data_IF_030831559362
#
_entry.id   IF_030831559362
#
_cell.length_a   1.000
_cell.length_b   1.000
_cell.length_c   1.000
_cell.angle_alpha   90.00
_cell.angle_beta   90.00
_cell.angle_gamma   90.00
#
_symmetry.space_group_name_H-M   'P 1'
#
loop_
_entity.id
_entity.type
_entity.pdbx_description
1 polymer ?
#
# COMPACT_ATOMS: atom_id res chain seq x y z
N UNK A 1 -16.17 -0.24 -2.77
CA UNK A 1 -15.58 -0.68 -4.36
C UNK A 1 -14.42 0.19 -4.95
N UNK A 2 -13.14 -0.38 -4.59
CA UNK A 2 -12.00 0.73 -5.36
C UNK A 2 -11.67 -0.29 -6.45
N UNK A 3 -11.71 0.92 -7.12
CA UNK A 3 -11.24 0.67 -8.89
C UNK A 3 -9.78 0.21 -9.31
N UNK A 4 -9.66 -0.51 -10.22
CA UNK A 4 -8.11 -0.71 -10.73
C UNK A 4 -7.49 0.37 -10.76
N UNK A 5 -6.28 0.00 -10.27
CA UNK A 5 -5.09 1.07 -10.18
C UNK A 5 -5.46 2.65 -9.39
N UNK A 6 -6.53 2.78 -8.90
CA UNK A 6 -6.63 3.78 -8.13
C UNK A 6 -5.58 3.06 -6.71
N UNK A 7 -5.16 4.65 -6.06
CA UNK A 7 -4.35 4.30 -4.82
C UNK A 7 -5.31 4.03 -3.52
N UNK A 8 -4.94 3.14 -2.62
CA UNK A 8 -5.75 3.55 -1.40
C UNK A 8 -5.35 4.27 -0.51
N UNK A 9 -6.40 4.76 0.26
CA UNK A 9 -6.46 6.01 1.26
C UNK A 9 -5.74 5.91 2.20
N UNK A 10 -5.13 6.64 2.90
CA UNK A 10 -4.19 6.31 4.28
C UNK A 10 -4.83 7.65 5.21
N UNK A 11 -5.51 7.48 6.52
CA UNK A 11 -6.15 8.87 7.11
C UNK A 11 -4.95 9.22 8.52
N UNK A 12 -4.19 8.24 8.48
CA UNK A 12 -2.83 8.80 9.62
C UNK A 12 -1.71 8.01 9.03
N UNK A 13 -0.75 8.85 9.78
CA UNK A 13 0.95 8.61 9.46
C UNK A 13 1.42 8.82 10.89
N UNK A 14 2.26 8.74 11.61
CA UNK A 14 2.98 7.55 12.30
C UNK A 14 4.67 7.68 11.95
N UNK A 15 5.30 8.64 13.03
CA UNK A 15 6.82 8.67 12.67
C UNK A 15 7.37 9.02 11.43
N UNK A 16 7.00 9.94 10.86
CA UNK A 16 6.98 10.62 9.65
C UNK A 16 8.76 10.96 9.56
N UNK A 17 9.40 10.48 9.25
CA UNK A 17 10.86 11.20 8.93
C UNK A 17 11.66 10.52 7.66
N UNK A 18 12.45 11.81 7.44
CA UNK A 18 12.98 11.01 5.99
C UNK A 18 11.78 11.05 4.86
N UNK A 19 11.01 11.19 5.01
CA UNK A 19 9.29 11.05 4.27
C UNK A 19 8.44 11.96 3.85
N UNK A 20 7.61 12.23 3.22
CA UNK A 20 6.30 13.21 3.44
C UNK A 20 5.44 12.62 2.69
N UNK A 21 4.09 12.58 4.05
CA UNK A 21 3.14 11.84 3.62
C UNK A 21 2.09 13.21 3.11
N UNK A 22 1.34 12.96 1.65
CA UNK A 22 0.41 13.65 1.17
C UNK A 22 -0.78 13.95 1.91
N UNK A 23 -0.93 13.56 2.52
CA UNK A 23 -2.01 13.69 3.41
C UNK A 23 -3.31 13.01 3.06
N UNK A 24 -3.20 11.93 1.93
CA UNK A 24 -4.03 11.12 1.38
C UNK A 24 -3.99 9.78 1.25
N UNK A 25 -2.17 9.32 0.25
CA UNK A 25 -2.62 8.13 -0.58
C UNK A 25 -1.16 8.08 -1.05
N UNK A 26 -0.06 9.11 -1.43
CA UNK A 26 0.92 9.42 -1.31
C UNK A 26 2.06 9.41 -0.39
N UNK A 27 3.36 8.43 -0.10
CA UNK A 27 4.76 8.74 0.35
C UNK A 27 5.79 9.29 -0.63
N UNK A 28 6.25 10.60 -0.42
CA UNK A 28 7.40 11.25 -0.95
C UNK A 28 8.50 10.60 -0.36
N UNK A 29 9.96 10.20 -0.67
CA UNK A 29 11.01 10.44 -0.11
C UNK A 29 11.65 11.52 -0.28
N UNK A 30 12.73 12.04 0.91
CA UNK A 30 13.11 13.02 0.86
C UNK A 30 14.52 12.82 0.81
N UNK A 31 15.34 11.78 1.21
CA UNK A 31 16.79 11.71 0.73
C UNK A 31 17.05 9.91 0.11
N UNK A 32 17.68 10.27 -1.40
CA UNK A 32 18.20 8.68 -1.54
C UNK A 32 18.58 7.63 -1.02
N UNK A 33 18.26 6.57 -1.06
CA UNK A 33 18.85 5.68 -0.52
C UNK A 33 18.19 4.28 -0.76
N UNK A 34 18.61 2.79 -0.19
CA UNK A 34 17.97 1.98 0.08
C UNK A 34 16.62 2.07 1.65
N UNK A 35 15.40 1.28 0.90
CA UNK A 35 14.49 1.44 1.83
C UNK A 35 13.79 -0.33 1.59
N UNK A 36 13.38 -0.76 3.05
CA UNK A 36 12.54 -1.64 2.71
C UNK A 36 10.81 -0.99 3.13
N UNK A 37 10.26 -1.56 2.01
CA UNK A 37 9.25 -1.24 1.75
C UNK A 37 7.70 -2.33 1.91
N UNK A 38 6.90 -2.10 2.76
CA UNK A 38 6.21 -3.18 3.47
C UNK A 38 4.66 -3.01 3.26
N UNK A 39 3.84 -3.73 3.36
CA UNK A 39 2.71 -3.30 2.49
C UNK A 39 1.77 -4.28 3.74
N UNK A 40 0.65 -4.30 3.99
CA UNK A 40 0.32 -5.70 4.76
C UNK A 40 -1.41 -4.93 5.53
N UNK A 41 -2.46 -5.61 5.11
CA UNK A 41 -4.17 -5.49 4.82
C UNK A 41 -4.38 -7.03 5.20
N UNK A 42 -5.64 -6.45 6.32
CA UNK A 42 -5.90 -7.27 7.40
C UNK A 42 -7.54 -7.26 7.22
N UNK A 43 -8.32 -8.08 6.98
CA UNK A 43 -9.80 -7.76 7.06
C UNK A 43 -10.57 -8.34 8.14
N UNK A 44 -11.49 -8.30 8.86
CA UNK A 44 -12.04 -9.63 10.02
C UNK A 44 -13.86 -9.40 9.22
N UNK A 45 -14.55 -8.25 8.14
CA UNK A 45 -15.46 -8.67 7.70
C UNK A 45 -15.78 -9.75 6.53
N UNK A 46 -17.19 -10.71 6.64
CA UNK A 46 -17.40 -11.02 5.35
C UNK A 46 -17.44 -9.79 4.41
N UNK A 47 -17.32 -10.79 3.20
CA UNK A 47 -17.06 -9.68 1.76
C UNK A 47 -15.94 -9.16 1.18
N UNK A 48 -15.09 -9.26 2.24
CA UNK A 48 -13.56 -8.56 1.46
C UNK A 48 -13.05 -9.26 0.35
N UNK A 49 -13.90 -9.81 -0.66
CA UNK A 49 -12.31 -10.77 -1.74
C UNK A 49 -13.44 -10.23 -2.94
N UNK A 50 -12.62 -10.43 -4.04
CA UNK A 50 -11.36 -10.67 -4.29
C UNK A 50 -10.52 -9.25 -3.84
N UNK A 51 -9.00 -9.91 -3.38
CA UNK A 51 -8.09 -8.66 -2.73
C UNK A 51 -6.69 -8.59 -3.86
N UNK A 52 -6.52 -7.67 -4.26
CA UNK A 52 -5.21 -7.47 -4.82
C UNK A 52 -4.50 -6.16 -4.97
N UNK A 53 -3.13 -6.24 -3.76
CA UNK A 53 -2.38 -5.05 -3.89
C UNK A 53 -1.29 -5.26 -4.29
N UNK A 54 -0.64 -3.72 -4.46
CA UNK A 54 0.93 -3.73 -5.06
C UNK A 54 1.08 -2.26 -4.66
N UNK A 55 2.49 -2.36 -4.66
CA UNK A 55 3.31 -1.17 -4.26
C UNK A 55 3.66 -0.45 -5.74
N UNK A 56 3.15 0.76 -5.89
CA UNK A 56 3.50 1.84 -7.08
C UNK A 56 4.68 2.57 -6.64
N UNK A 57 5.37 2.47 -7.33
CA UNK A 57 6.74 3.67 -7.15
C UNK A 57 6.99 4.46 -8.26
N UNK A 58 6.88 5.63 -8.53
CA UNK A 58 6.88 6.60 -9.40
C UNK A 58 5.51 6.48 -10.49
N UNK A 59 4.50 6.39 -10.02
CA UNK A 59 3.07 5.64 -10.93
C UNK A 59 3.21 4.45 -11.64
N UNK A 60 4.82 3.83 -11.78
CA UNK A 60 4.63 2.50 -12.51
C UNK A 60 3.55 1.50 -12.15
N UNK A 61 3.14 0.62 -13.23
CA UNK A 61 2.41 0.02 -12.61
C UNK A 61 2.31 -0.96 -11.57
N UNK A 62 2.10 -0.75 -10.66
CA UNK A 62 1.79 -2.14 -9.75
C UNK A 62 2.10 -3.42 -9.95
N UNK A 63 3.07 -4.78 -10.13
CA UNK A 63 3.18 -5.51 -10.31
C UNK A 63 2.26 -6.55 -9.03
N UNK A 64 1.87 -7.47 -9.15
CA UNK A 64 1.56 -8.38 -7.88
C UNK A 64 2.35 -8.66 -6.56
N UNK A 65 1.91 -7.88 -6.05
CA UNK A 65 2.74 -8.30 -4.60
C UNK A 65 1.93 -9.68 -3.63
N UNK A 66 0.70 -9.73 -3.80
CA UNK A 66 0.07 -10.63 -3.19
C UNK A 66 -1.35 -10.94 -3.90
N UNK A 67 -2.22 -11.49 -3.54
CA UNK A 67 -3.57 -11.51 -4.16
C UNK A 67 -4.18 -12.88 -2.99
N UNK A 68 -5.96 -12.52 -2.91
CA UNK A 68 -6.46 -13.44 -2.15
C UNK A 68 -8.18 -13.75 -2.41
N UNK A 69 -8.77 -14.42 -2.97
CA UNK A 69 -10.05 -14.70 -3.21
C UNK A 69 -10.44 -15.20 -1.81
N UNK A 70 -10.02 -15.04 -0.42
CA UNK A 70 -10.56 -16.01 0.72
C UNK A 70 -10.92 -14.58 1.57
N UNK A 71 -12.50 -14.84 2.04
CA UNK A 71 -12.74 -14.15 2.78
C UNK A 71 -12.53 -14.05 4.34
N UNK A 72 -12.18 -12.60 4.89
CA UNK A 72 -11.35 -12.54 6.35
C UNK A 72 -10.19 -12.62 6.14
N UNK A 73 -9.06 -12.40 5.25
CA UNK A 73 -8.05 -12.88 4.78
C UNK A 73 -6.85 -11.42 5.13
N UNK A 74 -5.45 -12.46 5.61
CA UNK A 74 -4.64 -11.20 5.95
C UNK A 74 -3.39 -11.38 5.10
N UNK A 75 -2.97 -10.34 4.36
CA UNK A 75 -1.94 -10.14 3.27
C UNK A 75 -0.80 -9.32 3.62
N UNK A 76 0.57 -9.82 3.47
CA UNK A 76 1.46 -9.00 3.86
C UNK A 76 2.39 -9.37 2.57
N UNK A 77 3.45 -7.90 2.41
CA UNK A 77 4.76 -8.13 1.20
C UNK A 77 5.49 -7.34 1.66
N UNK A 78 6.56 -7.36 1.37
CA UNK A 78 7.90 -6.60 1.76
C UNK A 78 9.31 -6.67 0.65
N UNK A 79 9.06 -5.41 -0.07
CA UNK A 79 10.46 -5.15 -0.99
C UNK A 79 11.18 -4.46 -0.26
N UNK A 80 12.23 -4.71 -0.72
CA UNK A 80 13.37 -3.37 -1.31
C UNK A 80 14.03 -2.73 -2.04
N UNK A 81 13.97 -1.65 -2.06
CA UNK A 81 14.19 -0.97 -3.14
C UNK A 81 15.14 0.15 -2.87
N UNK A 82 15.83 0.50 -4.08
CA UNK A 82 16.76 1.77 -3.95
C UNK A 82 15.87 2.64 -4.41
N UNK A 83 15.93 3.77 -4.07
CA UNK A 83 14.69 5.15 -4.35
C UNK A 83 15.89 6.46 -4.16
N UNK A 84 15.67 7.19 -5.58
CA UNK A 84 15.99 8.14 -5.49
C UNK A 84 15.32 9.80 -4.63
N UNK A 85 15.98 10.98 -4.11
CA UNK A 85 15.29 11.87 -3.59
C UNK A 85 13.95 11.99 -4.10
N UNK A 86 13.13 12.43 -3.80
CA UNK A 86 11.21 12.90 -4.72
C UNK A 86 10.67 11.86 -5.09
N UNK A 87 11.30 10.38 -4.94
CA UNK A 87 10.40 8.90 -5.40
C UNK A 87 8.82 9.30 -4.61
N UNK A 88 7.95 9.03 -5.13
CA UNK A 88 6.69 8.71 -4.60
C UNK A 88 5.94 7.13 -4.64
N UNK A 89 6.31 6.94 -3.58
CA UNK A 89 5.28 5.39 -3.08
C UNK A 89 4.27 5.21 -2.90
N UNK A 90 3.06 5.26 -4.16
CA UNK A 90 1.68 4.61 -3.36
C UNK A 90 1.04 3.26 -3.32
N UNK A 91 0.37 3.00 -2.46
CA UNK A 91 -0.26 1.44 -2.92
C UNK A 91 -1.59 1.26 -3.67
N UNK A 92 -1.66 0.24 -4.76
CA UNK A 92 -2.95 0.53 -5.70
C UNK A 92 -3.74 -0.82 -5.44
N UNK A 93 -4.50 -0.91 -5.64
CA UNK A 93 -5.80 -1.81 -6.34
C UNK A 93 -4.92 -2.32 -7.56
N UNK A 94 -4.68 -4.14 -7.58
CA UNK A 94 -3.96 -4.39 -9.26
C UNK A 94 -4.73 -5.30 -9.80
N UNK A 95 -6.36 -5.63 -9.22
CA UNK A 95 -7.22 -5.96 -10.01
C UNK A 95 -8.62 -4.90 -10.25
N UNK A 96 -8.87 -5.50 -11.37
CA UNK A 96 -10.23 -5.02 -12.32
C UNK A 96 -11.02 -4.14 -10.84
N UNK A 97 -11.50 -4.76 -9.83
CA UNK A 97 -12.24 -3.81 -8.54
C UNK A 97 -11.84 -4.85 -7.61
N UNK A 98 -11.85 -4.15 -6.55
CA UNK A 98 -12.07 -5.07 -5.43
C UNK A 98 -13.18 -3.97 -4.35
N UNK A 99 -13.62 -5.05 -3.41
CA UNK A 99 -14.55 -4.71 -3.05
C UNK A 99 -13.65 -4.87 -1.26
N UNK A 100 -14.19 -3.63 -0.38
CA UNK A 100 -13.93 -3.12 1.07
C UNK A 100 -14.88 -3.27 1.49
N UNK A 101 -15.18 -3.82 2.79
CA UNK A 101 -16.98 -3.11 2.85
C UNK A 101 -16.86 -2.34 4.01
N UNK A 102 -17.50 -0.93 3.69
CA UNK A 102 -17.52 0.01 4.82
C UNK A 102 -18.29 -0.31 6.68
N UNK A 103 -17.57 -1.24 6.60
CA UNK A 103 -17.81 -2.21 7.89
C UNK A 103 -16.68 -1.04 9.17
N UNK A 104 -15.30 -0.65 8.79
CA UNK A 104 -14.69 -0.77 9.52
C UNK A 104 -13.45 -1.82 10.12
N UNK A 105 -13.69 -3.07 9.15
CA UNK A 105 -13.26 -3.97 9.30
C UNK A 105 -11.69 -4.38 8.72
N UNK A 106 -11.40 -3.27 8.17
CA UNK A 106 -10.26 -3.51 7.22
C UNK A 106 -9.27 -2.55 7.42
N UNK A 107 -7.92 -3.05 7.80
CA UNK A 107 -7.33 -2.18 8.29
C UNK A 107 -5.50 -2.41 7.04
N UNK A 108 -5.50 -1.11 6.77
CA UNK A 108 -4.24 -1.53 5.68
C UNK A 108 -3.07 -0.54 6.19
N UNK A 109 -1.65 -1.15 6.07
CA UNK A 109 -0.92 -0.34 6.17
C UNK A 109 0.17 -0.54 5.41
N UNK A 110 1.04 0.71 5.37
CA UNK A 110 1.96 1.34 4.21
C UNK A 110 3.24 1.45 5.37
N UNK A 111 4.30 0.85 5.60
CA UNK A 111 5.69 0.91 6.27
C UNK A 111 6.61 1.16 4.98
N UNK A 112 7.39 2.44 5.35
CA UNK A 112 8.38 2.45 4.92
C UNK A 112 9.62 3.10 5.64
N UNK A 113 10.56 2.32 5.55
CA UNK A 113 12.35 2.16 6.38
C UNK A 113 13.06 2.21 5.70
N UNK A 114 14.21 3.28 5.73
CA UNK A 114 15.49 3.53 5.15
C UNK A 114 16.55 2.71 6.02
N UNK A 115 17.35 2.21 4.59
CA UNK A 115 18.34 0.91 5.45
C UNK A 115 19.64 1.68 5.08
N UNK A 116 19.98 2.31 3.99
CA UNK A 116 21.06 2.95 3.98
C UNK A 116 21.10 3.62 2.94
#
# INVERSE_FOLDING_TARGET
TILQFNNFIFNTAINVNNIIFNGTDTVTVINAGIYVISVSISTTAPGCAPLGVGISINGAVATDNFSSNLIGDSLAFTTIETLAAGANISVKSTLSEITIPKTGNTNIRLTVFRIA
#
